data_IF_469581516851
#
_entry.id   IF_469581516851
#
_cell.length_a   1.000
_cell.length_b   1.000
_cell.length_c   1.000
_cell.angle_alpha   90.00
_cell.angle_beta   90.00
_cell.angle_gamma   90.00
#
_symmetry.space_group_name_H-M   'P 1'
#
loop_
_entity.id
_entity.type
_entity.pdbx_description
1 polymer ?
#
# COMPACT_ATOMS: atom_id res chain seq x y z
N UNK A 1 -24.79 12.99 -15.14
CA UNK A 1 -24.02 13.39 -13.57
C UNK A 1 -23.08 12.43 -12.99
N UNK A 2 -21.67 12.69 -13.14
CA UNK A 2 -20.62 11.74 -12.53
C UNK A 2 -20.83 10.93 -11.48
N UNK A 3 -20.71 9.92 -11.47
CA UNK A 3 -20.77 9.41 -10.36
C UNK A 3 -20.18 9.08 -9.58
N UNK A 4 -19.66 9.28 -8.11
CA UNK A 4 -18.93 8.31 -7.10
C UNK A 4 -17.52 8.24 -7.23
N UNK A 5 -16.76 9.15 -6.71
CA UNK A 5 -15.39 9.11 -5.87
C UNK A 5 -15.31 7.78 -5.38
N UNK A 6 -15.79 6.17 -5.56
CA UNK A 6 -15.00 5.18 -5.20
C UNK A 6 -13.74 5.34 -4.85
N UNK A 7 -12.68 4.58 -3.80
CA UNK A 7 -11.35 4.61 -3.92
C UNK A 7 -10.92 5.76 -2.71
N UNK A 8 -11.27 6.16 -1.63
CA UNK A 8 -10.53 6.57 -0.60
C UNK A 8 -10.75 4.99 0.52
N UNK A 9 -11.42 4.28 -0.07
CA UNK A 9 -12.01 2.64 1.08
C UNK A 9 -10.93 1.71 1.06
N UNK A 10 -9.88 2.02 -0.11
CA UNK A 10 -9.63 1.03 -0.27
C UNK A 10 -8.06 0.27 -0.11
N UNK A 11 -7.09 1.89 0.19
CA UNK A 11 -6.05 1.72 0.62
C UNK A 11 -5.92 1.26 2.47
N UNK A 12 -6.92 2.21 3.30
CA UNK A 12 -7.21 1.99 4.63
C UNK A 12 -7.47 0.82 4.99
N UNK A 13 -8.68 0.22 3.88
CA UNK A 13 -9.33 -1.33 4.23
C UNK A 13 -7.74 -2.44 4.11
N UNK A 14 -6.77 -2.42 3.17
CA UNK A 14 -6.07 -2.66 3.02
C UNK A 14 -5.25 -3.12 4.18
N UNK A 15 -4.69 -1.65 4.58
CA UNK A 15 -3.69 -1.18 5.89
C UNK A 15 -4.31 -1.98 6.92
N UNK A 16 -5.61 -2.43 6.91
CA UNK A 16 -6.01 -2.52 8.43
C UNK A 16 -6.24 -4.46 8.32
N UNK A 17 -6.60 -4.64 7.22
CA UNK A 17 -6.00 -5.87 6.80
C UNK A 17 -4.51 -6.74 6.70
N UNK A 18 -3.99 -5.69 6.32
CA UNK A 18 -2.55 -6.09 6.93
C UNK A 18 -1.93 -6.43 8.12
N UNK A 19 -2.38 -5.03 8.87
CA UNK A 19 -2.21 -5.38 10.34
C UNK A 19 -2.74 -6.43 11.01
N UNK A 20 -4.08 -6.74 10.71
CA UNK A 20 -4.81 -8.32 11.20
C UNK A 20 -3.68 -9.05 10.80
N UNK A 21 -3.38 -9.19 10.12
CA UNK A 21 -2.48 -10.68 9.26
C UNK A 21 -1.15 -10.31 10.13
N UNK A 22 -0.35 -9.30 9.96
CA UNK A 22 0.25 -8.94 11.07
C UNK A 22 0.16 -9.63 12.90
N UNK A 23 -0.58 -9.36 12.82
CA UNK A 23 -0.84 -9.57 14.88
C UNK A 23 -1.33 -11.03 14.48
N UNK A 24 -2.19 -11.77 13.59
CA UNK A 24 -2.02 -13.16 14.05
C UNK A 24 -0.64 -14.03 13.41
N UNK A 25 0.16 -13.75 13.03
CA UNK A 25 1.49 -14.23 12.55
C UNK A 25 2.15 -14.15 13.85
N UNK A 26 2.22 -12.90 14.38
CA UNK A 26 2.95 -12.82 15.52
C UNK A 26 2.53 -13.38 16.55
N UNK A 27 0.99 -13.88 17.09
CA UNK A 27 0.71 -14.51 18.07
C UNK A 27 1.05 -15.84 18.27
N UNK A 28 1.60 -16.19 17.27
CA UNK A 28 2.58 -17.65 16.87
C UNK A 28 1.60 -18.69 17.46
N UNK A 29 0.08 -18.62 17.03
CA UNK A 29 -0.91 -19.37 17.71
C UNK A 29 -1.32 -20.76 16.10
N UNK A 30 -1.13 -19.83 15.19
CA UNK A 30 -1.06 -20.60 13.56
C UNK A 30 -0.70 -21.54 13.34
N UNK A 31 -1.27 -22.82 12.94
CA UNK A 31 -0.24 -24.09 11.95
C UNK A 31 0.43 -23.41 10.83
N UNK A 32 1.49 -23.87 10.59
CA UNK A 32 2.32 -23.43 9.71
C UNK A 32 1.96 -23.41 7.84
N UNK A 33 0.53 -24.07 7.80
CA UNK A 33 -0.09 -24.05 6.48
C UNK A 33 -0.97 -22.53 5.94
N UNK A 34 -1.48 -22.48 7.51
CA UNK A 34 -2.34 -20.85 7.84
C UNK A 34 -1.06 -20.15 8.07
N UNK A 35 -0.04 -19.80 8.64
CA UNK A 35 0.53 -18.93 8.68
C UNK A 35 1.59 -18.80 7.34
N UNK A 36 1.62 -19.61 6.42
CA UNK A 36 1.96 -19.36 5.02
C UNK A 36 0.90 -18.92 4.39
N UNK A 37 -0.39 -19.15 4.28
CA UNK A 37 -1.26 -18.50 3.68
C UNK A 37 -1.37 -17.28 4.42
N UNK A 38 -1.51 -16.64 5.31
CA UNK A 38 -1.57 -15.39 5.82
C UNK A 38 -0.55 -14.65 5.47
N UNK A 39 0.53 -15.15 5.58
CA UNK A 39 2.15 -14.39 5.28
C UNK A 39 2.11 -14.01 3.33
N UNK A 40 1.64 -15.03 2.56
CA UNK A 40 1.34 -14.59 0.99
C UNK A 40 0.20 -13.61 0.78
N UNK A 41 -1.02 -13.53 1.72
CA UNK A 41 -1.73 -12.45 1.68
C UNK A 41 -1.44 -11.08 2.14
N UNK A 42 -0.34 -11.13 2.84
CA UNK A 42 0.26 -10.09 3.56
C UNK A 42 0.77 -9.43 2.82
N UNK A 43 2.18 -10.06 1.88
CA UNK A 43 2.71 -9.45 0.95
C UNK A 43 2.14 -9.19 -0.36
N UNK A 44 1.18 -9.42 -0.98
CA UNK A 44 -0.20 -9.42 -1.84
C UNK A 44 -0.42 -7.96 -1.55
N UNK A 45 -0.78 -7.73 -0.11
CA UNK A 45 -1.52 -6.54 0.19
C UNK A 45 -0.69 -5.00 0.74
N UNK A 46 0.62 -5.83 1.04
CA UNK A 46 1.87 -4.64 0.86
C UNK A 46 2.09 -4.19 -0.39
N UNK A 47 2.27 -5.45 -1.54
CA UNK A 47 2.50 -4.65 -2.88
C UNK A 47 2.00 -3.94 -3.42
N UNK A 48 0.45 -4.36 -2.91
CA UNK A 48 -0.56 -3.39 -3.56
C UNK A 48 -0.71 -2.49 -2.59
N UNK A 49 -0.29 -1.87 -1.84
CA UNK A 49 -0.55 -0.60 -1.08
C UNK A 49 0.24 0.42 -1.29
N UNK A 50 2.12 -0.40 -1.60
CA UNK A 50 3.26 0.26 -2.23
C UNK A 50 2.48 0.93 -4.29
N UNK A 51 2.09 0.26 -4.57
CA UNK A 51 1.43 0.47 -5.88
C UNK A 51 0.46 1.84 -5.60
N UNK A 52 -0.65 1.59 -4.95
CA UNK A 52 -1.45 2.99 -4.87
C UNK A 52 -0.82 4.23 -4.27
N UNK A 53 -0.05 3.94 -3.22
CA UNK A 53 1.44 5.03 -2.77
C UNK A 53 1.80 5.78 -3.95
N UNK A 54 2.53 4.59 -4.85
CA UNK A 54 3.30 5.26 -5.90
C UNK A 54 2.75 6.30 -6.75
N UNK A 55 0.98 6.04 -7.21
CA UNK A 55 0.24 6.48 -7.69
C UNK A 55 -0.31 7.90 -7.31
N UNK A 56 -0.55 7.85 -6.29
CA UNK A 56 -0.55 9.08 -4.95
C UNK A 56 0.12 9.87 -5.43
N UNK A 57 1.32 9.99 -4.83
CA UNK A 57 2.89 10.44 -5.56
C UNK A 57 2.90 11.08 -6.20
N UNK A 58 2.44 9.98 -7.70
CA UNK A 58 2.89 10.84 -9.26
C UNK A 58 1.65 11.47 -9.44
N UNK A 59 0.29 11.49 -8.54
CA UNK A 59 -0.25 12.47 -8.85
C UNK A 59 -0.43 14.21 -8.72
N UNK A 60 0.20 13.84 -6.76
CA UNK A 60 0.87 15.03 -6.45
C UNK A 60 1.72 15.57 -6.82
N UNK A 61 3.22 14.83 -7.79
CA UNK A 61 3.84 15.37 -8.63
C UNK A 61 3.31 16.40 -9.83
N UNK A 62 2.45 15.64 -10.43
CA UNK A 62 1.59 16.35 -11.49
C UNK A 62 0.64 17.42 -10.99
N UNK A 63 0.11 17.81 -9.85
CA UNK A 63 -0.65 18.71 -9.48
C UNK A 63 0.29 20.01 -8.40
N UNK A 64 1.79 19.54 -8.77
CA UNK A 64 2.76 20.16 -8.15
C UNK A 64 3.36 20.94 -9.36
N UNK A 65 3.93 20.01 -10.37
CA UNK A 65 4.33 20.06 -11.42
C UNK A 65 3.70 21.15 -12.30
N UNK A 66 2.66 21.63 -12.39
CA UNK A 66 1.88 23.00 -12.97
C UNK A 66 3.05 24.13 -12.98
N UNK A 67 4.01 24.03 -12.03
CA UNK A 67 5.56 24.74 -12.28
C UNK A 67 6.52 23.59 -13.10
N UNK A 68 7.02 24.22 -14.41
CA UNK A 68 6.96 23.24 -15.09
C UNK A 68 8.38 22.42 -15.24
N UNK A 69 9.27 22.74 -14.11
CA UNK A 69 10.78 22.17 -14.24
C UNK A 69 11.07 21.40 -13.04
N UNK A 70 10.31 20.56 -12.69
CA UNK A 70 10.67 19.78 -11.54
C UNK A 70 10.94 18.43 -12.17
N UNK A 71 11.72 17.83 -11.60
CA UNK A 71 12.55 16.82 -12.28
C UNK A 71 12.23 15.36 -11.22
N UNK A 72 12.05 14.07 -11.67
CA UNK A 72 11.89 13.03 -11.16
C UNK A 72 13.09 12.64 -10.61
N UNK A 73 13.02 12.49 -9.14
CA UNK A 73 13.78 11.35 -8.50
C UNK A 73 13.05 10.51 -7.69
N UNK A 74 13.56 9.42 -7.70
CA UNK A 74 13.06 7.87 -7.90
C UNK A 74 12.76 8.14 -6.36
N UNK A 75 12.31 7.67 -5.08
CA UNK A 75 12.05 7.18 -4.07
C UNK A 75 12.70 6.15 -3.60
N UNK A 76 14.07 5.98 -3.63
CA UNK A 76 14.91 4.83 -2.38
C UNK A 76 14.37 4.74 -1.15
N UNK A 77 13.96 4.47 -0.46
CA UNK A 77 13.71 3.80 1.08
C UNK A 77 15.29 3.85 1.04
N UNK A 78 16.08 4.53 1.76
CA UNK A 78 17.51 4.20 2.84
C UNK A 78 16.94 3.38 3.98
N UNK A 79 17.75 2.25 3.90
CA UNK A 79 17.41 1.15 4.95
C UNK A 79 18.64 1.96 6.24
N UNK A 80 17.78 2.58 6.80
CA UNK A 80 18.78 2.49 7.96
C UNK A 80 18.39 1.22 8.76
#
# INVERSE_FOLDING_TARGET
MPKKAEQPASFETSLQQLEQIVSRLESGELPLEEALNEFERGVQLARNGQQTLQQAEQRVRILLNDDKDADLTAFTPEND
#
